data_IF_063660549832
#
_entry.id   IF_063660549832
#
_cell.length_a   1.000
_cell.length_b   1.000
_cell.length_c   1.000
_cell.angle_alpha   90.00
_cell.angle_beta   90.00
_cell.angle_gamma   90.00
#
_symmetry.space_group_name_H-M   'P 1'
#
loop_
_entity.id
_entity.type
_entity.pdbx_description
1 polymer ?
#
# COMPACT_ATOMS: atom_id res chain seq x y z
N UNK A 1 16.61 -44.07 -1.79
CA UNK A 1 16.34 -43.10 -2.93
C UNK A 1 14.97 -42.26 -2.43
N UNK A 2 15.20 -41.10 -2.39
CA UNK A 2 13.85 -39.90 -2.40
C UNK A 2 13.86 -38.91 -2.45
N UNK A 3 13.84 -38.38 -3.81
CA UNK A 3 13.96 -37.33 -4.35
C UNK A 3 14.46 -35.96 -3.54
N UNK A 4 15.50 -35.10 -4.61
CA UNK A 4 15.93 -33.88 -4.55
C UNK A 4 15.04 -33.33 -4.90
N UNK A 5 13.39 -32.62 -4.62
CA UNK A 5 13.07 -32.21 -5.47
C UNK A 5 13.32 -31.14 -5.16
N UNK A 6 14.25 -30.33 -6.16
CA UNK A 6 14.62 -28.71 -6.49
C UNK A 6 13.11 -27.79 -6.41
N UNK A 7 12.43 -27.47 -5.24
CA UNK A 7 12.00 -26.30 -4.74
C UNK A 7 12.20 -25.38 -5.20
N UNK A 8 11.55 -24.37 -6.58
CA UNK A 8 11.70 -23.50 -7.07
C UNK A 8 10.71 -22.46 -7.28
N UNK A 9 11.03 -21.21 -6.72
CA UNK A 9 10.34 -19.82 -6.22
C UNK A 9 10.09 -19.01 -7.54
N UNK A 10 8.81 -18.16 -7.97
CA UNK A 10 9.37 -17.10 -8.53
C UNK A 10 8.84 -15.76 -8.46
N UNK A 11 8.95 -14.74 -8.98
CA UNK A 11 8.95 -13.18 -8.63
C UNK A 11 7.97 -12.54 -9.72
N UNK A 12 6.63 -13.03 -9.11
CA UNK A 12 5.98 -11.88 -10.38
C UNK A 12 6.04 -10.03 -9.65
N UNK A 13 6.04 -9.26 -11.05
CA UNK A 13 5.61 -8.12 -10.86
C UNK A 13 4.25 -8.13 -11.81
N UNK A 14 3.13 -7.53 -11.51
CA UNK A 14 1.99 -7.01 -11.66
C UNK A 14 1.64 -5.42 -12.17
N UNK A 15 1.22 -4.82 -13.25
CA UNK A 15 0.98 -3.54 -13.46
C UNK A 15 -0.56 -3.85 -13.27
N UNK A 16 -1.48 -2.83 -12.90
CA UNK A 16 -2.70 -2.43 -13.01
C UNK A 16 -2.58 -1.03 -13.36
N UNK A 17 -3.92 -0.81 -14.15
CA UNK A 17 -3.73 0.95 -14.33
C UNK A 17 -5.32 0.93 -13.82
N UNK A 18 -6.01 2.22 -13.65
CA UNK A 18 -7.44 2.69 -13.50
C UNK A 18 -7.34 3.97 -13.98
N UNK A 19 -8.53 4.05 -14.47
CA UNK A 19 -8.54 5.20 -15.56
C UNK A 19 -9.88 6.34 -14.68
N UNK A 20 -10.18 7.33 -14.24
CA UNK A 20 -11.38 7.94 -14.03
C UNK A 20 -12.10 8.49 -15.10
N UNK A 21 -13.49 7.89 -14.90
CA UNK A 21 -14.30 8.06 -16.13
C UNK A 21 -15.19 9.64 -15.76
N UNK A 22 -15.12 10.40 -16.45
CA UNK A 22 -15.84 11.31 -16.64
C UNK A 22 -16.52 11.49 -18.16
N UNK A 23 -17.84 10.54 -18.41
CA UNK A 23 -18.75 11.47 -19.20
C UNK A 23 -20.35 11.34 -18.25
N UNK A 24 -20.55 12.32 -17.62
CA UNK A 24 -21.21 11.93 -16.45
C UNK A 24 -22.58 12.41 -17.45
N UNK A 25 -23.78 11.75 -17.68
CA UNK A 25 -25.24 12.38 -18.31
C UNK A 25 -26.15 11.28 -17.42
N UNK A 26 -26.95 12.39 -16.63
CA UNK A 26 -27.58 12.08 -16.23
C UNK A 26 -28.22 11.02 -15.32
N UNK A 27 -28.28 10.79 -13.96
CA UNK A 27 -29.37 9.83 -13.10
C UNK A 27 -29.66 11.42 -12.18
N UNK A 28 -31.05 11.54 -12.18
CA UNK A 28 -31.56 12.32 -11.44
C UNK A 28 -32.49 11.49 -10.49
N UNK A 29 -32.18 11.84 -9.11
CA UNK A 29 -32.72 11.05 -7.85
C UNK A 29 -33.57 11.64 -7.29
N UNK A 30 -34.98 11.54 -7.18
CA UNK A 30 -35.95 12.39 -6.49
C UNK A 30 -35.82 11.71 -5.22
N UNK A 31 -35.15 12.51 -4.17
CA UNK A 31 -35.28 12.89 -2.70
C UNK A 31 -36.40 13.94 -1.99
N UNK A 32 -37.35 13.36 -1.81
CA UNK A 32 -38.23 13.89 -0.55
C UNK A 32 -38.40 13.24 0.21
N UNK A 33 -37.78 13.97 1.77
CA UNK A 33 -37.93 13.39 2.76
C UNK A 33 -36.01 12.59 2.70
N UNK A 34 -35.13 13.93 2.81
CA UNK A 34 -34.16 14.36 3.43
C UNK A 34 -34.14 13.97 4.63
N UNK A 35 -33.43 13.44 5.52
CA UNK A 35 -33.11 13.70 7.06
C UNK A 35 -31.77 14.49 7.07
N UNK A 36 -32.00 15.64 7.95
CA UNK A 36 -31.12 16.23 7.92
C UNK A 36 -29.75 15.52 8.41
N UNK A 37 -28.32 14.98 8.15
CA UNK A 37 -27.76 14.51 8.46
C UNK A 37 -26.43 15.80 8.12
N UNK A 38 -26.46 16.76 9.08
CA UNK A 38 -25.48 17.65 9.02
C UNK A 38 -23.58 17.34 9.68
N UNK A 39 -22.61 16.75 8.40
CA UNK A 39 -21.41 16.36 9.08
C UNK A 39 -20.37 17.07 9.82
N UNK A 40 -20.60 17.24 11.30
CA UNK A 40 -19.42 18.28 11.98
C UNK A 40 -18.02 17.69 11.75
N UNK A 41 -17.69 16.83 11.23
CA UNK A 41 -16.31 15.86 11.00
C UNK A 41 -15.08 16.82 11.04
N UNK A 42 -15.24 17.85 10.56
CA UNK A 42 -13.82 18.56 10.01
C UNK A 42 -13.63 19.73 10.92
N UNK A 43 -14.77 19.92 11.98
CA UNK A 43 -14.38 21.04 13.07
C UNK A 43 -14.10 20.46 14.46
N UNK A 44 -14.40 19.18 14.78
CA UNK A 44 -14.21 18.60 16.11
C UNK A 44 -12.85 17.59 15.66
N UNK A 45 -11.97 18.01 14.88
CA UNK A 45 -10.66 17.15 14.71
C UNK A 45 -10.18 18.72 15.37
N UNK A 46 -10.17 19.56 14.70
CA UNK A 46 -9.45 21.01 15.19
C UNK A 46 -9.50 21.76 16.98
N UNK A 47 -11.14 21.44 16.96
CA UNK A 47 -11.63 21.28 18.53
C UNK A 47 -10.75 20.50 19.63
N UNK A 48 -10.99 19.04 19.46
CA UNK A 48 -10.48 18.02 19.94
C UNK A 48 -9.03 18.16 20.15
N UNK A 49 -7.71 19.48 19.66
CA UNK A 49 -6.48 19.61 20.02
C UNK A 49 -6.66 20.93 20.85
N UNK A 50 -7.94 21.41 21.61
CA UNK A 50 -8.07 22.21 22.63
C UNK A 50 -8.43 21.42 24.03
N UNK A 51 -8.54 20.15 24.34
CA UNK A 51 -8.79 19.42 25.45
C UNK A 51 -7.35 19.12 25.98
N UNK A 52 -6.14 19.13 24.92
CA UNK A 52 -5.31 18.37 25.79
C UNK A 52 -4.19 19.36 25.90
N UNK A 53 -4.67 20.41 27.02
CA UNK A 53 -3.68 20.61 27.68
C UNK A 53 -3.42 20.31 28.89
N UNK A 54 -3.36 18.95 28.90
CA UNK A 54 -3.57 17.78 29.99
C UNK A 54 -2.24 16.98 30.19
N UNK A 55 -1.25 17.40 29.73
CA UNK A 55 0.11 16.67 29.15
C UNK A 55 0.83 17.18 30.41
N UNK A 56 0.75 19.18 30.28
CA UNK A 56 1.44 19.46 31.56
C UNK A 56 0.73 19.46 33.11
N UNK A 57 -0.63 19.42 32.61
CA UNK A 57 -1.57 19.19 33.78
C UNK A 57 -1.62 17.90 34.91
N UNK A 58 -1.18 16.63 33.65
CA UNK A 58 -0.93 15.33 34.23
C UNK A 58 0.59 15.66 35.08
N UNK A 59 1.22 16.41 34.70
CA UNK A 59 2.33 16.74 35.13
C UNK A 59 2.43 17.66 36.48
N UNK A 60 1.80 18.32 36.68
CA UNK A 60 1.22 19.02 38.12
C UNK A 60 0.35 18.40 38.66
N UNK A 61 0.11 17.14 38.95
CA UNK A 61 -0.93 16.36 39.72
C UNK A 61 -0.07 15.70 40.76
N UNK A 62 -0.25 15.84 41.67
CA UNK A 62 0.50 14.92 43.44
C UNK A 62 1.18 13.82 43.21
N UNK A 63 0.34 12.66 42.00
CA UNK A 63 0.22 11.59 42.03
C UNK A 63 1.63 11.36 40.90
N UNK A 64 2.17 12.44 40.36
CA UNK A 64 2.93 12.29 38.91
C UNK A 64 4.47 12.78 39.36
N UNK A 65 5.37 12.19 38.48
CA UNK A 65 6.71 12.85 39.28
C UNK A 65 7.05 13.84 38.27
N UNK A 66 6.03 14.76 37.46
CA UNK A 66 6.54 15.82 36.58
C UNK A 66 7.15 15.16 35.27
N UNK A 67 7.05 13.98 34.71
CA UNK A 67 7.67 12.88 33.38
C UNK A 67 6.68 12.44 33.31
N UNK A 68 6.13 12.87 31.92
CA UNK A 68 5.24 12.21 30.89
C UNK A 68 5.51 11.44 29.75
N UNK A 69 4.32 10.38 29.81
CA UNK A 69 5.23 9.29 28.63
C UNK A 69 3.71 9.13 27.50
N UNK A 70 3.43 9.75 25.83
CA UNK A 70 2.48 9.27 24.98
C UNK A 70 2.96 7.97 24.47
N UNK A 71 1.63 7.00 24.10
CA UNK A 71 1.51 5.91 23.48
C UNK A 71 0.63 5.89 22.55
N UNK A 72 0.45 5.40 21.47
CA UNK A 72 -0.64 5.40 20.86
C UNK A 72 -0.86 4.98 19.66
N UNK A 73 -1.39 3.75 19.13
CA UNK A 73 -1.64 3.34 17.77
C UNK A 73 -2.30 3.89 16.91
N UNK A 74 -2.61 3.86 16.02
CA UNK A 74 -3.48 4.17 14.32
C UNK A 74 -4.45 5.52 14.74
N UNK A 75 -5.30 5.92 15.13
CA UNK A 75 -5.70 7.27 15.47
C UNK A 75 -5.50 7.55 16.42
N UNK A 76 -4.80 7.09 17.68
CA UNK A 76 -4.35 7.52 18.94
C UNK A 76 -2.99 7.50 18.98
N UNK A 77 -1.75 7.14 18.05
CA UNK A 77 -0.94 7.35 17.37
C UNK A 77 -0.14 9.08 16.61
N UNK A 78 -1.82 8.84 15.84
CA UNK A 78 -1.73 10.18 15.10
C UNK A 78 -1.44 10.98 15.90
N UNK A 79 -2.63 11.25 16.95
CA UNK A 79 -2.96 12.25 17.90
C UNK A 79 -1.79 11.99 18.98
N UNK A 80 -0.74 11.38 19.31
CA UNK A 80 0.14 11.36 19.69
C UNK A 80 1.16 12.27 19.44
N UNK A 81 1.69 11.74 18.09
CA UNK A 81 2.69 12.15 16.79
C UNK A 81 2.38 13.97 16.45
N UNK A 82 1.22 14.20 16.43
CA UNK A 82 0.88 15.71 16.01
C UNK A 82 1.09 16.41 17.09
N UNK A 83 0.25 16.30 18.27
CA UNK A 83 0.70 16.66 19.48
C UNK A 83 1.78 17.14 20.02
N UNK A 84 2.83 15.99 20.03
CA UNK A 84 4.24 16.13 20.92
C UNK A 84 4.98 17.25 19.94
N UNK A 85 4.59 17.12 18.20
CA UNK A 85 5.46 17.93 17.23
C UNK A 85 4.88 19.58 17.33
N UNK A 86 3.30 19.72 17.66
CA UNK A 86 3.02 21.27 17.50
C UNK A 86 3.17 21.69 18.87
N UNK A 87 2.61 20.92 19.95
CA UNK A 87 2.70 21.50 20.76
C UNK A 87 3.76 21.71 21.93
N UNK A 88 4.78 20.42 21.84
CA UNK A 88 6.25 20.46 22.29
C UNK A 88 5.81 20.60 23.87
N UNK A 89 5.58 19.86 24.49
CA UNK A 89 4.79 20.04 26.43
C UNK A 89 6.27 19.71 27.14
N UNK A 90 6.81 20.40 27.91
CA UNK A 90 7.94 20.46 28.47
C UNK A 90 7.81 19.33 29.43
N UNK A 91 6.41 18.76 30.15
CA UNK A 91 6.58 17.65 30.91
C UNK A 91 6.58 16.31 29.93
N UNK A 92 6.69 16.24 28.52
CA UNK A 92 6.88 14.96 27.67
C UNK A 92 8.14 14.43 27.42
N UNK A 93 8.36 13.56 28.55
CA UNK A 93 9.59 12.74 27.95
C UNK A 93 9.89 11.47 27.58
N UNK A 94 8.89 10.92 26.71
CA UNK A 94 9.33 9.86 25.95
C UNK A 94 7.86 9.40 25.00
N UNK A 95 8.07 9.01 23.81
CA UNK A 95 6.95 9.14 23.34
C UNK A 95 7.09 7.65 22.68
N UNK A 96 5.65 7.02 22.28
CA UNK A 96 5.75 5.88 21.83
C UNK A 96 4.56 5.64 20.50
N UNK A 97 4.81 5.84 18.98
CA UNK A 97 3.79 5.61 18.17
C UNK A 97 3.59 4.90 17.54
N UNK A 98 2.87 3.69 16.96
CA UNK A 98 2.76 2.59 15.84
C UNK A 98 1.50 2.22 14.88
N UNK A 99 1.98 2.37 13.74
CA UNK A 99 1.24 2.47 12.82
C UNK A 99 0.81 3.60 12.52
N UNK A 100 1.92 4.91 12.03
CA UNK A 100 1.06 6.36 12.15
C UNK A 100 1.86 6.54 11.06
N UNK A 101 1.57 7.76 10.40
CA UNK A 101 2.36 8.28 9.26
C UNK A 101 2.10 9.95 9.27
N UNK A 102 3.21 10.75 9.09
CA UNK A 102 3.34 12.21 9.55
C UNK A 102 3.16 12.56 7.86
N UNK A 103 2.94 11.91 6.80
CA UNK A 103 2.11 12.10 5.56
C UNK A 103 0.97 12.07 5.69
N UNK A 104 0.15 12.45 5.80
CA UNK A 104 -1.50 12.33 5.88
C UNK A 104 -2.22 12.31 4.59
N UNK A 105 -1.41 12.83 3.38
CA UNK A 105 -1.91 12.64 2.09
C UNK A 105 -1.22 11.66 1.33
N UNK A 106 -0.40 11.09 1.31
CA UNK A 106 -0.14 10.14 0.49
C UNK A 106 -0.11 8.52 1.49
N UNK A 107 -0.26 8.97 2.97
CA UNK A 107 0.50 7.21 3.52
C UNK A 107 -0.71 6.98 4.76
N UNK A 108 -1.83 7.74 4.46
CA UNK A 108 -2.68 7.66 5.36
C UNK A 108 -4.02 6.96 4.28
N UNK A 109 -5.41 6.15 4.86
CA UNK A 109 -5.84 5.48 4.11
C UNK A 109 -7.14 6.14 3.06
N UNK A 110 -6.86 7.63 3.77
CA UNK A 110 -8.12 8.22 2.06
C UNK A 110 -7.28 8.72 1.04
N UNK A 111 -6.16 8.83 0.76
CA UNK A 111 -5.10 9.22 -0.55
C UNK A 111 -3.83 8.66 -0.54
N UNK A 112 -4.26 7.59 -0.34
CA UNK A 112 -2.66 6.40 -0.60
C UNK A 112 -2.34 6.78 -2.11
N UNK A 113 -0.96 6.66 -2.23
CA UNK A 113 -0.21 6.97 -3.37
C UNK A 113 -0.60 8.34 -4.31
N UNK A 114 -1.02 8.95 -3.25
CA UNK A 114 -2.29 10.37 -4.24
C UNK A 114 -3.37 10.05 -5.42
N UNK A 115 -4.05 8.43 -4.33
CA UNK A 115 -5.36 7.96 -5.23
C UNK A 115 -6.25 7.91 -3.96
N UNK A 116 -7.44 8.41 -4.57
CA UNK A 116 -8.09 8.04 -3.25
C UNK A 116 -9.13 6.70 -3.18
N UNK A 117 -9.15 6.38 -2.22
CA UNK A 117 -9.29 5.50 -1.76
C UNK A 117 -10.81 5.05 -0.98
N UNK A 118 -11.62 4.57 -1.10
CA UNK A 118 -12.87 4.68 -0.37
C UNK A 118 -12.55 3.92 1.03
N UNK A 119 -12.55 4.20 2.04
CA UNK A 119 -12.20 4.04 3.22
C UNK A 119 -14.10 2.88 3.30
N UNK A 120 -13.82 1.68 3.19
CA UNK A 120 -14.58 0.76 4.00
C UNK A 120 -14.62 0.20 5.63
N UNK A 121 -13.62 0.52 6.03
CA UNK A 121 -13.17 -0.26 7.16
C UNK A 121 -14.00 0.70 8.46
N UNK A 122 -15.09 1.95 8.45
CA UNK A 122 -15.82 1.78 9.27
C UNK A 122 -17.20 1.46 9.37
N UNK A 123 -17.41 0.90 8.01
CA UNK A 123 -18.34 -0.04 8.32
C UNK A 123 -18.44 -1.42 8.75
N UNK A 124 -16.88 -1.94 7.94
CA UNK A 124 -16.78 -2.82 8.22
C UNK A 124 -16.22 -3.40 10.22
N UNK A 125 -15.90 -2.53 10.60
CA UNK A 125 -15.89 -2.65 11.95
C UNK A 125 -17.15 -2.76 12.80
N UNK A 126 -18.25 -1.52 12.67
CA UNK A 126 -19.12 -1.45 13.04
C UNK A 126 -20.32 -3.01 13.11
N UNK A 127 -20.36 -3.76 11.88
CA UNK A 127 -20.44 -4.41 11.44
C UNK A 127 -19.97 -5.99 11.78
N UNK A 128 -18.36 -6.03 12.04
CA UNK A 128 -17.88 -7.19 12.42
C UNK A 128 -17.94 -7.01 14.03
N UNK A 129 -18.03 -6.45 14.98
CA UNK A 129 -18.30 -6.20 16.12
C UNK A 129 -19.69 -6.29 16.67
N UNK A 130 -20.51 -6.68 15.55
CA UNK A 130 -21.99 -6.91 15.95
C UNK A 130 -21.89 -8.50 15.73
N UNK A 131 -20.57 -9.32 15.04
CA UNK A 131 -20.82 -11.06 14.85
C UNK A 131 -20.50 -11.45 15.90
N UNK A 132 -21.55 -12.36 16.18
CA UNK A 132 -21.64 -13.15 17.61
C UNK A 132 -20.29 -14.02 17.30
N UNK A 133 -19.91 -14.58 18.48
CA UNK A 133 -18.56 -15.04 18.72
C UNK A 133 -19.14 -16.57 18.48
N UNK A 134 -18.65 -17.26 17.36
CA UNK A 134 -18.90 -18.79 16.90
C UNK A 134 -18.66 -19.34 18.49
N UNK A 135 -19.70 -20.34 18.44
CA UNK A 135 -19.92 -20.90 19.49
C UNK A 135 -18.84 -21.84 19.87
N UNK A 136 -18.18 -22.47 18.94
CA UNK A 136 -17.01 -23.43 18.75
C UNK A 136 -15.41 -22.61 17.88
N UNK A 137 -15.31 -21.41 18.51
CA UNK A 137 -14.65 -20.72 17.86
C UNK A 137 -13.20 -20.52 19.01
N UNK A 138 -12.27 -21.97 18.70
CA UNK A 138 -11.63 -22.13 19.70
C UNK A 138 -9.73 -21.64 19.26
N UNK A 139 -9.59 -20.60 19.85
CA UNK A 139 -7.98 -19.81 19.98
C UNK A 139 -6.99 -21.13 20.00
N UNK A 140 -6.50 -22.22 19.81
CA UNK A 140 -5.92 -22.96 20.29
C UNK A 140 -4.90 -22.73 19.49
N UNK A 141 -3.68 -23.25 20.08
CA UNK A 141 -2.06 -23.74 19.22
C UNK A 141 -2.17 -23.76 17.93
N UNK A 142 -3.14 -24.70 17.41
CA UNK A 142 -3.49 -25.27 16.28
C UNK A 142 -3.99 -24.04 15.52
N UNK A 143 -5.26 -23.44 15.74
CA UNK A 143 -5.55 -22.12 15.10
C UNK A 143 -4.88 -21.27 14.94
N UNK A 144 -3.56 -20.66 15.99
CA UNK A 144 -2.68 -20.09 16.19
C UNK A 144 -1.54 -20.28 14.95
N UNK A 145 -1.05 -21.56 14.76
CA UNK A 145 -0.55 -21.88 13.85
C UNK A 145 -0.50 -21.94 12.29
N UNK A 146 -1.72 -22.11 12.20
CA UNK A 146 -2.24 -22.24 10.46
C UNK A 146 -2.90 -20.74 10.32
N UNK A 147 -2.69 -19.74 11.15
CA UNK A 147 -2.71 -18.48 10.70
C UNK A 147 -1.63 -17.70 10.54
N UNK A 148 -0.27 -17.96 11.34
CA UNK A 148 0.45 -17.24 11.36
C UNK A 148 1.49 -17.67 9.75
N UNK A 149 2.36 -16.50 9.59
CA UNK A 149 2.72 -16.84 8.35
C UNK A 149 4.23 -17.63 8.90
N UNK A 150 5.05 -18.77 8.58
CA UNK A 150 6.07 -18.86 8.68
C UNK A 150 7.35 -17.71 8.70
N UNK A 151 8.61 -17.55 9.55
CA UNK A 151 9.36 -16.57 9.57
C UNK A 151 9.70 -16.89 10.77
N UNK A 152 11.23 -15.65 11.26
CA UNK A 152 11.83 -15.86 12.56
C UNK A 152 12.19 -13.96 12.38
N UNK A 153 12.01 -13.78 13.37
CA UNK A 153 12.55 -12.33 13.74
C UNK A 153 14.40 -12.02 13.16
N UNK A 154 14.72 -11.32 12.95
CA UNK A 154 15.80 -10.79 12.67
C UNK A 154 16.53 -9.20 13.21
N UNK A 155 17.24 -9.48 13.91
CA UNK A 155 18.15 -8.08 14.51
C UNK A 155 18.95 -7.60 13.04
N UNK A 156 18.63 -6.21 13.26
CA UNK A 156 19.52 -5.05 12.73
C UNK A 156 19.98 -4.03 13.16
N UNK A 157 21.50 -3.74 13.41
CA UNK A 157 22.30 -2.68 13.83
C UNK A 157 21.82 -0.95 13.49
N UNK A 158 21.08 -1.50 12.42
CA UNK A 158 21.14 0.17 11.70
C UNK A 158 20.21 -0.21 10.64
N UNK A 159 19.34 0.79 10.58
CA UNK A 159 18.48 1.48 9.00
C UNK A 159 18.34 2.58 8.39
N UNK A 160 18.61 2.80 7.16
CA UNK A 160 18.55 1.28 5.85
C UNK A 160 19.57 0.71 6.15
N UNK A 161 19.70 -1.34 6.33
CA UNK A 161 20.75 -1.99 6.17
C UNK A 161 21.72 -1.42 5.31
N UNK A 162 23.04 -0.99 5.49
CA UNK A 162 23.98 -0.39 4.38
C UNK A 162 24.55 -2.29 3.57
N UNK A 163 24.91 -2.96 4.04
CA UNK A 163 25.47 -4.02 3.32
C UNK A 163 24.00 -4.89 2.47
N UNK A 164 23.12 -3.57 1.76
CA UNK A 164 22.33 -4.25 1.20
C UNK A 164 22.85 -4.29 -0.30
N UNK A 165 22.92 -4.94 -1.29
CA UNK A 165 22.56 -5.21 -2.62
C UNK A 165 21.56 -5.19 -2.94
N UNK A 166 21.44 -4.07 -4.07
CA UNK A 166 20.37 -3.75 -4.97
C UNK A 166 20.58 -4.42 -6.34
N UNK A 167 19.52 -5.46 -5.95
CA UNK A 167 19.25 -6.43 -7.25
C UNK A 167 18.16 -5.96 -8.05
N UNK A 168 18.71 -5.37 -9.35
CA UNK A 168 18.18 -4.53 -10.58
C UNK A 168 17.43 -6.34 -11.19
N UNK A 169 15.62 -5.65 -11.60
CA UNK A 169 15.50 -6.70 -12.45
C UNK A 169 14.46 -5.97 -13.68
N UNK A 170 14.79 -6.34 -14.76
CA UNK A 170 13.89 -5.51 -16.34
C UNK A 170 12.99 -6.23 -16.49
N UNK A 171 12.15 -5.54 -17.30
CA UNK A 171 10.56 -5.96 -17.61
C UNK A 171 11.42 -5.85 -19.10
N UNK A 172 11.68 -6.58 -19.64
CA UNK A 172 11.28 -6.96 -20.97
C UNK A 172 10.15 -7.13 -21.75
N UNK A 173 9.83 -7.26 -22.94
CA UNK A 173 8.25 -7.77 -23.69
C UNK A 173 7.68 -9.00 -23.26
N UNK A 174 8.71 -9.76 -23.83
CA UNK A 174 8.65 -11.56 -23.57
C UNK A 174 8.04 -11.54 -21.69
N UNK A 175 7.36 -10.95 -21.25
CA UNK A 175 6.29 -11.15 -19.93
C UNK A 175 7.28 -11.80 -19.02
N UNK A 176 9.26 -11.75 -19.31
CA UNK A 176 9.95 -12.20 -17.98
C UNK A 176 10.49 -11.15 -17.52
N UNK A 177 10.45 -11.54 -16.39
CA UNK A 177 11.69 -10.37 -15.22
C UNK A 177 12.92 -10.83 -15.13
N UNK A 178 14.21 -9.95 -15.87
CA UNK A 178 15.24 -10.55 -16.18
C UNK A 178 16.43 -9.44 -15.34
N UNK A 179 17.33 -9.95 -14.65
CA UNK A 179 18.34 -9.06 -14.03
C UNK A 179 18.94 -8.39 -14.85
N UNK A 180 19.72 -9.36 -16.08
CA UNK A 180 19.92 -8.54 -17.60
C UNK A 180 19.80 -7.59 -18.11
N UNK A 181 20.32 -6.62 -18.41
CA UNK A 181 19.57 -5.30 -19.01
C UNK A 181 19.46 -5.59 -20.39
N UNK A 182 18.24 -5.40 -20.81
CA UNK A 182 17.72 -5.33 -22.18
C UNK A 182 18.48 -4.77 -22.80
N UNK A 183 19.04 -5.42 -24.26
CA UNK A 183 20.04 -4.46 -25.33
C UNK A 183 18.99 -3.69 -25.91
N UNK A 184 18.87 -2.23 -25.37
CA UNK A 184 18.07 -1.62 -25.74
C UNK A 184 18.78 -1.12 -27.13
N UNK A 185 17.66 -1.27 -27.93
CA UNK A 185 17.94 -0.41 -29.36
C UNK A 185 17.47 0.92 -29.27
N UNK A 186 18.30 2.77 -29.14
CA UNK A 186 17.43 3.89 -29.22
C UNK A 186 16.21 3.82 -29.89
N UNK A 187 15.40 4.15 -29.48
CA UNK A 187 14.00 4.65 -29.78
C UNK A 187 14.27 6.11 -30.40
N UNK A 188 14.34 5.83 -31.81
CA UNK A 188 14.28 7.57 -31.92
C UNK A 188 13.04 8.02 -31.42
N UNK A 189 13.05 9.35 -31.49
CA UNK A 189 11.88 9.81 -30.19
C UNK A 189 10.98 9.99 -30.70
N UNK A 190 10.44 9.50 -32.76
CA UNK A 190 9.30 9.51 -33.66
C UNK A 190 9.11 8.62 -33.38
N UNK A 191 9.70 7.51 -33.41
CA UNK A 191 8.91 6.32 -34.00
C UNK A 191 8.58 5.22 -32.29
N UNK A 192 7.20 4.80 -32.78
CA UNK A 192 6.71 4.03 -31.29
C UNK A 192 7.41 3.23 -31.59
N UNK A 193 7.70 2.36 -31.24
CA UNK A 193 8.56 0.80 -30.96
C UNK A 193 6.95 -0.02 -31.09
N UNK A 194 7.64 -1.25 -31.63
CA UNK A 194 6.18 -1.58 -31.70
C UNK A 194 5.86 -2.76 -30.44
N UNK A 195 6.10 -2.33 -29.50
CA UNK A 195 7.15 -2.97 -28.59
C UNK A 195 6.48 -2.64 -27.13
N UNK A 196 4.94 -2.71 -26.73
CA UNK A 196 4.54 -2.36 -25.94
C UNK A 196 3.50 -3.04 -25.30
N UNK A 197 3.32 -3.47 -24.21
CA UNK A 197 2.67 -5.02 -23.65
C UNK A 197 1.59 -3.32 -23.12
N UNK A 198 0.37 -4.01 -23.96
CA UNK A 198 -1.08 -3.73 -23.88
C UNK A 198 -1.96 -3.95 -22.75
N UNK A 199 -2.53 -3.18 -21.25
CA UNK A 199 -3.31 -3.46 -20.46
C UNK A 199 -4.66 -3.04 -20.93
N UNK A 200 -5.78 -3.85 -20.93
CA UNK A 200 -6.88 -3.31 -21.32
C UNK A 200 -7.61 -2.75 -19.51
N UNK A 201 -8.31 -1.12 -19.76
CA UNK A 201 -8.82 -0.95 -19.02
C UNK A 201 -10.65 -1.34 -18.58
N UNK A 202 -10.38 -1.94 -17.34
CA UNK A 202 -11.56 -2.74 -16.82
C UNK A 202 -12.08 -2.01 -15.18
N UNK A 203 -13.49 -1.55 -15.33
CA UNK A 203 -14.08 -0.89 -14.09
C UNK A 203 -14.18 -1.56 -13.06
N UNK A 204 -14.55 -2.29 -13.07
CA UNK A 204 -14.70 -3.40 -12.26
C UNK A 204 -13.30 -4.52 -11.50
N UNK A 205 -12.31 -3.92 -12.10
CA UNK A 205 -10.33 -5.09 -11.33
C UNK A 205 -10.63 -4.20 -10.40
N UNK A 206 -10.13 -5.03 -9.28
CA UNK A 206 -9.67 -4.40 -8.16
C UNK A 206 -10.73 -4.54 -6.79
N UNK A 207 -11.68 -5.42 -6.91
CA UNK A 207 -12.78 -5.88 -6.01
C UNK A 207 -11.74 -6.99 -5.52
N UNK A 208 -11.21 -7.97 -5.92
CA UNK A 208 -10.70 -8.95 -5.67
C UNK A 208 -9.59 -8.81 -4.85
N UNK A 209 -8.68 -7.75 -5.16
CA UNK A 209 -7.69 -7.06 -4.39
C UNK A 209 -7.97 -7.29 -2.70
N UNK A 210 -9.08 -7.68 -2.33
CA UNK A 210 -9.40 -7.67 -0.72
C UNK A 210 -9.70 -6.00 -0.40
N UNK A 211 -9.88 -5.82 1.10
CA UNK A 211 -10.29 -4.58 1.72
C UNK A 211 -9.10 -3.95 2.13
N UNK A 212 -8.31 -4.06 2.57
CA UNK A 212 -7.17 -3.81 3.04
C UNK A 212 -5.59 -4.16 2.40
N UNK A 213 -4.56 -3.45 2.27
CA UNK A 213 -3.21 -3.80 1.82
C UNK A 213 -2.52 -4.13 3.15
N UNK A 214 -2.93 -3.74 4.43
CA UNK A 214 -2.05 -4.59 5.37
C UNK A 214 -2.86 -5.96 6.25
N UNK A 215 -3.94 -6.31 5.15
CA UNK A 215 -4.07 -7.49 5.44
C UNK A 215 -3.65 -8.78 5.45
N UNK A 216 -4.32 -10.12 5.56
CA UNK A 216 -3.96 -11.17 5.34
C UNK A 216 -4.62 -11.62 3.73
N UNK A 217 -3.87 -11.34 2.34
CA UNK A 217 -4.21 -11.15 1.22
C UNK A 217 -4.42 -12.82 0.95
N UNK A 218 -5.20 -13.53 0.20
CA UNK A 218 -5.48 -14.82 -0.40
C UNK A 218 -4.95 -14.73 -1.77
N UNK A 219 -5.19 -15.87 -2.53
CA UNK A 219 -4.45 -15.93 -3.50
C UNK A 219 -4.87 -14.81 -4.77
N UNK A 220 -3.61 -14.61 -5.32
CA UNK A 220 -3.55 -13.20 -6.40
C UNK A 220 -4.10 -14.05 -7.80
N UNK A 221 -4.37 -14.72 -7.95
CA UNK A 221 -4.18 -15.57 -9.24
C UNK A 221 -5.74 -14.95 -9.93
N UNK A 222 -6.66 -14.64 -9.20
CA UNK A 222 -8.08 -14.29 -9.74
C UNK A 222 -7.87 -12.62 -10.21
N UNK A 223 -6.71 -12.13 -9.67
CA UNK A 223 -6.57 -10.87 -9.80
C UNK A 223 -5.42 -10.14 -11.19
N UNK A 224 -4.66 -11.04 -11.32
CA UNK A 224 -3.49 -11.12 -11.87
C UNK A 224 -4.50 -11.52 -13.89
N UNK A 225 -5.67 -12.25 -13.74
CA UNK A 225 -6.36 -12.42 -14.88
C UNK A 225 -6.34 -10.97 -15.88
N UNK A 226 -6.20 -10.19 -15.05
CA UNK A 226 -6.59 -8.75 -15.55
C UNK A 226 -5.36 -7.75 -15.40
N UNK A 227 -4.44 -8.32 -15.18
CA UNK A 227 -2.90 -7.59 -15.07
C UNK A 227 -1.81 -7.96 -15.89
N UNK A 228 -0.76 -7.09 -16.36
CA UNK A 228 0.67 -7.73 -16.99
C UNK A 228 1.38 -8.07 -16.03
N UNK A 229 1.24 -9.51 -16.44
CA UNK A 229 2.34 -9.84 -15.67
C UNK A 229 3.52 -10.42 -15.71
N UNK A 230 4.61 -10.49 -15.06
CA UNK A 230 5.89 -10.24 -15.11
C UNK A 230 6.59 -11.63 -14.86
N UNK A 231 7.24 -12.91 -14.93
CA UNK A 231 7.46 -13.56 -14.40
C UNK A 231 8.91 -13.80 -14.36
N UNK A 232 9.49 -14.56 -12.81
CA UNK A 232 11.21 -14.82 -13.14
C UNK A 232 11.54 -15.94 -13.63
N UNK A 233 12.35 -15.94 -14.01
CA UNK A 233 12.49 -17.89 -13.96
C UNK A 233 12.42 -18.27 -12.39
N UNK A 234 12.62 -19.27 -11.77
CA UNK A 234 12.97 -20.37 -11.00
C UNK A 234 13.98 -19.77 -10.08
N UNK A 235 13.56 -19.01 -8.69
CA UNK A 235 14.52 -18.83 -7.92
C UNK A 235 15.89 -20.14 -7.76
N UNK A 236 17.08 -19.68 -7.54
CA UNK A 236 17.41 -20.43 -7.37
C UNK A 236 18.37 -21.01 -5.93
N UNK A 237 18.19 -19.81 -5.76
CA UNK A 237 18.47 -19.40 -4.32
C UNK A 237 17.92 -18.38 -3.68
N UNK A 238 17.52 -18.30 -2.35
CA UNK A 238 17.09 -17.72 -1.52
C UNK A 238 17.42 -16.21 -1.74
N UNK A 239 16.30 -15.35 -1.74
CA UNK A 239 16.89 -13.96 -1.70
C UNK A 239 15.69 -13.25 -0.93
N UNK A 240 16.60 -12.40 -0.10
CA UNK A 240 15.83 -11.47 1.34
C UNK A 240 15.87 -10.53 0.72
N UNK A 241 14.74 -10.06 0.82
CA UNK A 241 14.34 -8.35 0.29
C UNK A 241 13.88 -8.02 1.65
N UNK A 242 14.67 -6.72 1.95
CA UNK A 242 14.72 -6.05 3.04
C UNK A 242 14.55 -4.59 3.04
N UNK A 243 13.42 -3.82 2.75
CA UNK A 243 13.54 -2.41 2.42
C UNK A 243 12.15 -1.87 1.79
N UNK A 244 12.31 -1.17 0.60
CA UNK A 244 11.40 -0.34 -0.18
C UNK A 244 12.17 -0.57 -1.34
N UNK A 245 11.57 -1.54 -2.42
CA UNK A 245 11.64 -1.62 -3.62
C UNK A 245 10.91 -0.29 -4.35
N UNK A 246 12.05 -0.02 -5.30
CA UNK A 246 11.18 0.95 -6.27
C UNK A 246 10.74 0.35 -7.68
N UNK A 247 10.02 1.34 -8.49
CA UNK A 247 9.60 0.51 -9.32
C UNK A 247 10.15 1.85 -10.35
N UNK A 248 10.67 1.95 -11.33
CA UNK A 248 10.37 2.51 -12.72
C UNK A 248 9.77 2.15 -13.87
N UNK A 249 9.22 2.72 -14.28
CA UNK A 249 7.73 2.29 -15.70
C UNK A 249 8.07 3.35 -16.79
N UNK A 250 8.07 3.14 -18.35
CA UNK A 250 7.60 3.99 -19.07
C UNK A 250 6.32 3.56 -19.41
N UNK A 251 5.45 4.24 -19.34
CA UNK A 251 4.36 4.08 -19.65
C UNK A 251 3.30 5.56 -20.42
N UNK A 252 2.15 5.37 -20.80
CA UNK A 252 1.12 6.16 -21.49
C UNK A 252 -0.63 5.43 -21.04
N UNK A 253 -1.27 6.40 -21.68
CA UNK A 253 -2.54 6.23 -21.42
C UNK A 253 -3.51 7.64 -22.47
N UNK A 254 -4.39 6.67 -22.97
CA UNK A 254 -5.48 7.15 -23.61
C UNK A 254 -6.10 8.27 -23.24
N UNK A 255 -5.89 8.55 -22.01
CA UNK A 255 -6.84 9.70 -21.41
C UNK A 255 -5.59 10.46 -20.04
N UNK A 256 -6.66 11.29 -19.37
CA UNK A 256 -5.82 12.58 -18.78
C UNK A 256 -5.06 12.13 -17.30
N UNK A 257 -6.06 11.07 -16.62
CA UNK A 257 -5.89 10.70 -15.92
C UNK A 257 -5.65 9.29 -15.81
N UNK A 258 -4.85 8.72 -15.25
CA UNK A 258 -4.14 7.13 -15.18
C UNK A 258 -3.53 6.88 -13.98
N UNK A 259 -3.46 5.91 -13.18
CA UNK A 259 -3.07 5.03 -11.64
C UNK A 259 -2.55 4.17 -12.41
N UNK A 260 -0.94 4.07 -12.13
CA UNK A 260 -0.48 2.86 -12.07
C UNK A 260 -0.16 2.04 -10.95
N UNK A 261 -0.68 0.97 -10.59
CA UNK A 261 -0.78 0.20 -9.53
C UNK A 261 0.28 -1.04 -9.72
N UNK A 262 1.93 -1.66 -8.87
CA UNK A 262 2.25 -2.62 -9.13
C UNK A 262 2.71 -3.45 -7.92
N UNK A 263 2.38 -4.51 -7.70
CA UNK A 263 2.05 -5.48 -6.92
C UNK A 263 3.34 -6.60 -7.21
N UNK A 264 4.12 -6.69 -6.23
CA UNK A 264 5.22 -7.90 -5.91
C UNK A 264 4.99 -9.25 -5.38
N UNK A 265 4.90 -9.69 -5.81
CA UNK A 265 4.57 -11.17 -5.28
C UNK A 265 5.62 -12.43 -5.56
N UNK A 266 5.62 -13.29 -4.54
CA UNK A 266 6.05 -14.54 -3.96
C UNK A 266 5.12 -15.90 -4.82
N UNK A 267 5.35 -16.34 -5.84
CA UNK A 267 5.10 -17.71 -6.61
C UNK A 267 5.98 -18.94 -5.83
N UNK A 268 5.45 -20.04 -5.22
CA UNK A 268 5.41 -21.43 -4.51
C UNK A 268 5.67 -22.16 -5.46
N UNK A 269 6.37 -23.22 -5.10
CA UNK A 269 6.58 -24.49 -5.91
C UNK A 269 5.13 -24.86 -6.56
N UNK A 270 4.39 -24.72 -5.96
CA UNK A 270 2.92 -25.51 -6.34
C UNK A 270 1.75 -24.08 -7.28
N UNK A 271 2.64 -22.94 -7.45
CA UNK A 271 1.74 -22.11 -7.99
C UNK A 271 0.83 -21.83 -7.46
N UNK A 272 0.86 -21.49 -6.10
CA UNK A 272 0.11 -20.09 -5.41
C UNK A 272 0.88 -19.32 -5.38
N UNK A 273 0.38 -17.82 -5.13
CA UNK A 273 0.46 -16.81 -5.21
C UNK A 273 0.58 -15.90 -4.23
N UNK A 274 1.43 -15.36 -3.45
CA UNK A 274 1.34 -14.61 -1.99
C UNK A 274 1.78 -13.11 -2.97
N UNK A 275 1.16 -12.30 -2.01
CA UNK A 275 1.41 -10.74 -2.41
C UNK A 275 3.09 -10.65 -1.05
N UNK A 276 3.87 -9.96 -1.71
CA UNK A 276 4.81 -9.60 -0.85
C UNK A 276 4.80 -7.95 -0.46
N UNK A 277 4.40 -6.87 -1.78
CA UNK A 277 4.21 -5.57 -1.38
C UNK A 277 3.72 -5.01 -2.50
N UNK A 278 2.97 -4.05 -2.80
CA UNK A 278 2.08 -3.51 -3.65
C UNK A 278 2.46 -1.94 -3.16
N UNK A 279 2.49 -0.88 -4.47
CA UNK A 279 2.19 0.48 -4.79
C UNK A 279 1.75 1.03 -6.07
N UNK A 280 1.28 2.60 -5.53
CA UNK A 280 0.98 2.88 -6.83
C UNK A 280 1.53 4.21 -6.99
N UNK A 281 1.02 4.71 -8.23
CA UNK A 281 1.03 6.61 -8.35
C UNK A 281 -0.05 6.95 -9.01
N UNK A 282 -0.90 7.71 -8.55
CA UNK A 282 -1.44 8.63 -9.72
C UNK A 282 -0.26 9.57 -10.75
N UNK A 283 -0.77 9.26 -12.03
CA UNK A 283 0.12 10.03 -12.82
C UNK A 283 0.29 11.42 -13.40
N UNK A 284 -1.09 11.89 -12.53
CA UNK A 284 -1.17 13.53 -12.70
C UNK A 284 0.05 14.39 -12.25
N UNK A 285 0.51 13.25 -10.25
CA UNK A 285 1.45 13.41 -9.81
C UNK A 285 2.79 13.29 -9.58
N UNK A 286 2.75 12.19 -10.59
CA UNK A 286 4.48 12.00 -11.35
C UNK A 286 5.56 13.24 -11.09
N UNK A 287 4.73 14.65 -11.35
CA UNK A 287 5.87 15.74 -10.99
C UNK A 287 5.36 16.54 -10.36
N UNK A 288 6.03 17.55 -9.51
CA UNK A 288 5.50 18.69 -8.52
C UNK A 288 5.84 20.06 -9.30
N UNK A 289 4.86 21.21 -9.71
CA UNK A 289 3.26 20.65 -9.42
C UNK A 289 2.68 19.72 -10.06
N UNK A 290 1.23 18.96 -9.85
CA UNK A 290 0.44 18.09 -10.50
C UNK A 290 0.20 18.82 -11.72
N UNK A 291 0.26 17.66 -13.18
CA UNK A 291 0.25 18.02 -14.18
C UNK A 291 -1.10 16.85 -14.89
N UNK A 292 -1.62 17.09 -15.54
CA UNK A 292 -2.83 16.32 -16.45
C UNK A 292 -1.54 15.48 -17.49
N UNK A 293 -1.90 14.07 -17.53
CA UNK A 293 -1.30 13.27 -18.60
C UNK A 293 -1.95 13.88 -19.99
N UNK A 294 -1.10 14.08 -21.51
CA UNK A 294 -1.41 14.31 -22.62
C UNK A 294 -1.69 12.82 -23.49
N UNK A 295 -2.87 12.65 -23.67
CA UNK A 295 -3.21 11.44 -24.33
C UNK A 295 -2.31 10.78 -25.29
N UNK A 296 -1.84 9.73 -24.79
CA UNK A 296 -0.59 8.85 -25.98
C UNK A 296 0.75 9.44 -25.51
N UNK A 297 0.67 9.93 -24.59
CA UNK A 297 2.44 10.19 -24.42
C UNK A 297 3.30 9.75 -23.51
N UNK A 298 4.25 9.27 -24.02
CA UNK A 298 5.28 8.36 -23.17
C UNK A 298 5.18 9.36 -21.57
N UNK A 299 5.76 8.67 -20.67
CA UNK A 299 6.52 9.26 -19.08
C UNK A 299 7.20 8.19 -18.50
N UNK A 300 8.05 9.04 -18.26
CA UNK A 300 8.55 7.83 -16.49
C UNK A 300 8.03 7.93 -15.71
N UNK A 301 7.80 7.26 -15.05
CA UNK A 301 7.17 7.35 -13.73
C UNK A 301 8.10 6.26 -12.76
N UNK A 302 8.71 6.84 -11.27
CA UNK A 302 9.34 6.69 -10.58
C UNK A 302 8.61 6.60 -9.43
N UNK A 303 8.47 5.26 -8.20
CA UNK A 303 7.78 5.74 -7.40
C UNK A 303 7.90 3.91 -6.42
N UNK A 304 8.43 4.30 -4.81
CA UNK A 304 8.21 2.83 -4.21
C UNK A 304 6.91 2.91 -4.32
N UNK A 305 7.53 0.95 -3.57
CA UNK A 305 6.31 0.18 -3.06
C UNK A 305 6.43 0.15 -1.82
N UNK A 306 5.16 -0.28 -1.07
CA UNK A 306 5.25 -0.32 0.36
C UNK A 306 6.07 -0.96 1.12
N UNK A 307 6.83 -0.98 2.46
CA UNK A 307 7.09 -1.47 2.67
C UNK A 307 7.14 -3.04 2.62
N UNK A 308 8.01 -3.70 2.65
CA UNK A 308 8.05 -5.28 2.99
C UNK A 308 9.84 -5.67 3.99
N UNK A 309 9.10 -6.56 4.76
CA UNK A 309 9.67 -7.51 5.85
C UNK A 309 10.05 -9.22 5.42
#
# INVERSE_FOLDING_TARGET
MTSNGSKHQEIIVNCIWHCNLSNARDISINLENALDISFNLLLDVINNFKSINDTDHLASDHRSNGRVGMYGISWSGFNTLMMSTLRRPFALKALFTAHVTDDLYKSDIHYSDGIMHLDQYFIFIDHSNAIPAPIDYNMNDQWTRERLTTGHYRYETEWPIVRQKICRMYIPEDHKLIEQKPLMTRLNENKVSNNVNILEYRPWVGFEAGTWLGGLTGDQRPFDKYSLIYVSEPIKQAIEIIGVVNVSLQVSATVRLAHWIVRLEDVDPNGQIALTTTGAINGAQRQTPPTYLKPNCRYMITFPLHFTT
#
